data_IF_503722216812
#
_entry.id   IF_503722216812
#
_cell.length_a   1.000
_cell.length_b   1.000
_cell.length_c   1.000
_cell.angle_alpha   90.00
_cell.angle_beta   90.00
_cell.angle_gamma   90.00
#
_symmetry.space_group_name_H-M   'P 1'
#
loop_
_entity.id
_entity.type
_entity.pdbx_description
1 polymer ?
#
# COMPACT_ATOMS: atom_id res chain seq x y z
N UNK A 1 -12.20 -29.19 -17.54
CA UNK A 1 -12.76 -28.17 -18.27
C UNK A 1 -13.26 -26.99 -17.10
N UNK A 2 -12.91 -26.77 -15.84
CA UNK A 2 -13.35 -26.03 -15.10
C UNK A 2 -12.56 -25.21 -14.59
N UNK A 3 -11.03 -24.83 -14.78
CA UNK A 3 -10.22 -24.29 -14.41
C UNK A 3 -9.84 -22.84 -15.37
N UNK A 4 -11.27 -22.65 -16.57
CA UNK A 4 -10.80 -21.51 -16.84
C UNK A 4 -11.63 -19.95 -16.28
N UNK A 5 -12.79 -20.74 -15.44
CA UNK A 5 -13.68 -19.50 -15.00
C UNK A 5 -13.47 -18.50 -13.68
N UNK A 6 -12.04 -18.42 -13.74
CA UNK A 6 -11.56 -17.86 -12.11
C UNK A 6 -10.38 -16.98 -12.41
N UNK A 7 -10.20 -16.28 -13.99
CA UNK A 7 -9.48 -14.82 -13.79
C UNK A 7 -10.72 -13.99 -14.47
N UNK A 8 -11.60 -14.04 -14.24
CA UNK A 8 -12.83 -12.76 -14.85
C UNK A 8 -12.23 -11.52 -14.80
N UNK A 9 -11.83 -11.07 -15.61
CA UNK A 9 -11.13 -9.82 -15.70
C UNK A 9 -12.96 -8.80 -15.51
N UNK A 10 -12.96 -8.31 -15.12
CA UNK A 10 -14.02 -7.03 -14.81
C UNK A 10 -13.87 -6.37 -16.39
N UNK A 11 -14.41 -6.26 -17.33
CA UNK A 11 -14.26 -5.45 -18.37
C UNK A 11 -15.17 -4.45 -18.13
N UNK A 12 -16.46 -4.70 -17.58
CA UNK A 12 -17.65 -3.38 -16.89
C UNK A 12 -16.91 -2.34 -16.25
N UNK A 13 -15.93 -2.98 -15.02
CA UNK A 13 -14.95 -2.23 -14.29
C UNK A 13 -14.04 -1.01 -15.00
N UNK A 14 -13.15 -1.72 -16.20
CA UNK A 14 -12.05 -1.37 -16.79
C UNK A 14 -12.90 -0.34 -17.62
N UNK A 15 -14.51 -0.47 -18.62
CA UNK A 15 -14.95 0.11 -19.11
C UNK A 15 -15.20 1.75 -18.57
N UNK A 16 -15.32 1.50 -17.38
CA UNK A 16 -16.14 3.02 -16.67
C UNK A 16 -15.12 3.72 -16.01
N UNK A 17 -13.57 2.83 -15.64
CA UNK A 17 -12.40 3.93 -15.64
C UNK A 17 -11.74 4.20 -16.75
N UNK A 18 -11.81 3.55 -18.05
CA UNK A 18 -11.17 4.70 -19.33
C UNK A 18 -12.52 5.21 -20.01
N UNK A 19 -13.51 5.32 -19.69
CA UNK A 19 -14.75 5.67 -20.45
C UNK A 19 -14.64 5.06 -21.79
N UNK A 20 -14.42 4.32 -22.38
CA UNK A 20 -14.32 3.53 -23.18
C UNK A 20 -15.38 2.16 -23.41
N UNK A 21 -15.56 1.95 -24.69
CA UNK A 21 -16.69 0.40 -24.83
C UNK A 21 -16.12 -0.46 -24.31
N UNK A 22 -16.62 -1.26 -23.47
CA UNK A 22 -16.84 -3.01 -23.10
C UNK A 22 -16.36 -3.64 -24.38
N UNK A 23 -17.08 -3.53 -25.37
CA UNK A 23 -16.87 -4.47 -26.51
C UNK A 23 -15.25 -3.95 -27.21
N UNK A 24 -15.12 -2.45 -27.25
CA UNK A 24 -13.78 -2.34 -27.98
C UNK A 24 -12.59 -3.06 -27.00
N UNK A 25 -12.49 -2.50 -25.51
CA UNK A 25 -11.46 -3.20 -24.36
C UNK A 25 -11.62 -4.67 -24.40
N UNK A 26 -12.65 -5.26 -24.78
CA UNK A 26 -12.51 -7.22 -25.39
C UNK A 26 -11.88 -7.40 -26.51
N UNK A 27 -11.67 -6.90 -27.68
CA UNK A 27 -11.38 -7.12 -28.94
C UNK A 27 -9.95 -6.75 -28.52
N UNK A 28 -9.67 -5.50 -27.91
CA UNK A 28 -8.11 -5.19 -27.94
C UNK A 28 -7.17 -6.18 -27.01
N UNK A 29 -8.07 -6.71 -25.90
CA UNK A 29 -7.65 -7.81 -25.26
C UNK A 29 -6.83 -9.10 -25.62
N UNK A 30 -8.60 -9.68 -26.65
CA UNK A 30 -7.83 -10.73 -27.39
C UNK A 30 -6.82 -10.43 -27.85
N UNK A 31 -7.19 -9.66 -29.11
CA UNK A 31 -5.37 -8.73 -29.95
C UNK A 31 -4.40 -9.01 -29.25
N UNK A 32 -4.39 -8.46 -27.89
CA UNK A 32 -3.02 -8.69 -26.76
C UNK A 32 -2.61 -10.12 -26.38
N UNK A 33 -3.54 -10.84 -26.12
CA UNK A 33 -3.94 -12.50 -25.84
C UNK A 33 -3.24 -12.98 -26.92
N UNK A 34 -4.11 -12.65 -28.02
CA UNK A 34 -3.23 -13.11 -29.31
C UNK A 34 -1.82 -13.52 -29.97
N UNK A 35 -1.27 -12.46 -28.88
CA UNK A 35 0.01 -11.99 -29.33
C UNK A 35 0.59 -10.99 -29.14
N UNK A 36 -0.09 -10.08 -30.10
CA UNK A 36 -0.01 -8.71 -30.84
C UNK A 36 0.28 -7.58 -30.50
N UNK A 37 1.55 -7.01 -30.30
CA UNK A 37 2.01 -5.68 -30.29
C UNK A 37 1.26 -4.50 -30.01
N UNK A 38 1.61 -3.97 -28.93
CA UNK A 38 0.57 -2.39 -29.53
C UNK A 38 0.92 -1.59 -30.64
N UNK A 39 2.37 -1.53 -31.15
CA UNK A 39 2.29 -0.68 -32.51
C UNK A 39 1.28 -1.60 -33.58
N UNK A 40 1.69 -2.89 -33.14
CA UNK A 40 0.48 -3.81 -34.13
C UNK A 40 -0.94 -3.49 -34.73
N UNK A 41 -1.16 -3.74 -33.50
CA UNK A 41 -2.87 -3.65 -33.42
C UNK A 41 -2.93 -1.85 -33.61
N UNK A 42 -2.30 -1.00 -33.27
CA UNK A 42 -2.88 0.70 -33.85
C UNK A 42 -2.81 0.49 -35.25
N UNK A 43 -1.57 0.35 -36.10
CA UNK A 43 -1.60 -0.07 -37.65
C UNK A 43 -2.05 -0.92 -38.37
N UNK A 44 -2.33 -2.06 -37.70
CA UNK A 44 -3.30 -3.44 -38.39
C UNK A 44 -4.71 -4.05 -38.10
N UNK A 45 -4.62 -3.38 -36.71
CA UNK A 45 -6.04 -3.98 -36.43
C UNK A 45 -7.07 -2.61 -35.74
N UNK A 46 -6.77 -1.56 -36.71
CA UNK A 46 -7.63 -0.46 -35.86
C UNK A 46 -9.20 -0.52 -36.38
N UNK A 47 -9.11 -1.52 -36.80
CA UNK A 47 -10.84 -1.52 -37.08
C UNK A 47 -11.62 -2.26 -35.84
N UNK A 48 -11.19 -3.21 -35.39
CA UNK A 48 -11.36 -4.35 -34.59
C UNK A 48 -11.41 -3.55 -33.41
N UNK A 49 -9.90 -2.47 -33.07
CA UNK A 49 -10.45 -1.84 -31.98
C UNK A 49 -11.61 -0.76 -31.89
N UNK A 50 -12.08 -0.69 -33.07
CA UNK A 50 -12.94 0.68 -32.92
C UNK A 50 -12.01 2.12 -32.97
N UNK A 51 -10.90 2.11 -33.60
CA UNK A 51 -10.27 3.06 -34.26
C UNK A 51 -9.52 3.71 -32.76
N UNK A 52 -9.12 3.16 -31.62
CA UNK A 52 -8.35 3.41 -30.68
C UNK A 52 -7.09 3.70 -31.16
N UNK A 53 -6.51 4.51 -30.41
CA UNK A 53 -5.07 5.28 -30.36
C UNK A 53 -3.86 4.58 -29.46
N UNK A 54 -2.75 4.64 -29.74
CA UNK A 54 -1.45 4.07 -29.13
C UNK A 54 -1.39 3.94 -27.61
N UNK A 55 -2.18 5.58 -27.07
CA UNK A 55 -2.39 5.62 -25.90
C UNK A 55 -3.05 4.82 -25.30
N UNK A 56 -4.12 4.89 -25.68
CA UNK A 56 -5.48 4.05 -25.14
C UNK A 56 -5.58 2.57 -25.31
N UNK A 57 -4.64 2.14 -26.15
CA UNK A 57 -4.30 0.73 -26.00
C UNK A 57 -3.30 0.39 -25.13
N UNK A 58 -2.45 1.16 -24.63
CA UNK A 58 -1.10 0.58 -23.14
C UNK A 58 -2.50 0.84 -22.26
N UNK A 59 -3.06 1.67 -21.57
CA UNK A 59 -3.94 2.09 -21.12
C UNK A 59 -4.93 0.78 -20.76
N UNK A 60 -5.26 -0.11 -21.71
CA UNK A 60 -6.14 -1.03 -21.64
C UNK A 60 -5.45 -2.05 -21.29
N UNK A 61 -4.46 -2.40 -21.72
CA UNK A 61 -3.06 -3.38 -21.28
C UNK A 61 -2.91 -3.28 -19.64
N UNK A 62 -2.77 -2.12 -19.52
CA UNK A 62 -2.21 -1.98 -17.77
C UNK A 62 -3.16 -2.32 -16.55
N UNK A 63 -4.13 -1.94 -17.20
CA UNK A 63 -5.54 -2.13 -16.46
C UNK A 63 -6.06 -3.23 -16.84
N UNK A 64 -5.88 -4.29 -17.98
CA UNK A 64 -6.15 -5.92 -17.78
C UNK A 64 -5.08 -6.65 -16.82
N UNK A 65 -3.78 -6.28 -17.09
CA UNK A 65 -2.83 -6.89 -16.18
C UNK A 65 -2.73 -6.51 -14.63
N UNK A 66 -3.14 -5.63 -14.00
CA UNK A 66 -3.72 -4.94 -13.19
C UNK A 66 -4.59 -5.58 -12.58
N UNK A 67 -5.88 -6.07 -13.21
CA UNK A 67 -6.87 -7.03 -13.10
C UNK A 67 -6.68 -8.54 -12.86
N UNK A 68 -6.06 -8.70 -13.88
CA UNK A 68 -5.11 -10.44 -13.84
C UNK A 68 -4.37 -10.61 -12.66
N UNK A 69 -3.83 -9.87 -12.00
CA UNK A 69 -2.79 -9.67 -11.07
C UNK A 69 -3.71 -9.76 -9.50
N UNK A 70 -4.50 -9.05 -9.68
CA UNK A 70 -5.92 -9.00 -8.96
C UNK A 70 -6.26 -10.22 -8.48
N UNK A 71 -7.20 -10.75 -9.69
CA UNK A 71 -7.64 -12.23 -10.04
C UNK A 71 -6.98 -13.45 -9.16
N UNK A 72 -5.20 -13.38 -9.40
CA UNK A 72 -4.42 -14.36 -9.62
C UNK A 72 -4.41 -14.15 -8.52
N UNK A 73 -4.35 -12.93 -7.58
CA UNK A 73 -4.05 -12.86 -6.10
C UNK A 73 -5.21 -13.46 -5.19
N UNK A 74 -6.43 -12.68 -5.39
CA UNK A 74 -7.63 -13.71 -5.53
C UNK A 74 -7.32 -14.85 -4.75
N UNK A 75 -7.10 -16.14 -5.88
CA UNK A 75 -7.54 -17.29 -5.96
C UNK A 75 -6.85 -17.92 -5.17
N UNK A 76 -5.30 -17.08 -5.21
CA UNK A 76 -4.15 -18.05 -4.32
C UNK A 76 -4.37 -17.79 -2.77
N UNK A 77 -4.75 -16.63 -2.45
CA UNK A 77 -5.67 -16.68 -0.79
C UNK A 77 -6.63 -17.05 -0.57
N UNK A 78 -7.69 -17.48 -1.17
CA UNK A 78 -8.58 -18.34 -1.42
C UNK A 78 -8.42 -19.60 -0.82
N UNK A 79 -7.39 -20.37 -1.72
CA UNK A 79 -6.86 -21.16 -2.19
C UNK A 79 -6.16 -21.60 -0.82
N UNK A 80 -5.14 -20.61 -0.69
CA UNK A 80 -4.29 -20.85 1.14
C UNK A 80 -5.09 -20.76 2.49
N UNK A 81 -6.38 -20.19 2.10
CA UNK A 81 -7.40 -20.10 3.57
C UNK A 81 -8.23 -21.15 3.58
N UNK A 82 -8.73 -21.75 2.30
CA UNK A 82 -9.36 -22.97 1.91
C UNK A 82 -8.96 -24.50 2.84
N UNK A 83 -7.37 -24.05 2.45
CA UNK A 83 -6.55 -25.07 2.72
C UNK A 83 -6.00 -25.69 4.08
N UNK A 84 -6.34 -23.84 5.16
CA UNK A 84 -6.52 -23.98 6.44
C UNK A 84 -7.99 -24.25 7.58
N UNK A 85 -8.78 -24.79 6.30
CA UNK A 85 -10.29 -24.97 7.04
C UNK A 85 -10.58 -23.52 7.95
N UNK A 86 -10.35 -22.42 7.68
CA UNK A 86 -10.78 -21.07 8.00
C UNK A 86 -11.48 -20.34 7.17
N UNK A 87 -11.86 -20.94 5.85
CA UNK A 87 -12.64 -20.39 5.02
C UNK A 87 -14.14 -20.02 5.40
N UNK A 88 -14.70 -18.92 5.87
CA UNK A 88 -15.47 -18.42 5.64
C UNK A 88 -16.53 -17.90 4.69
N UNK A 89 -18.11 -18.32 4.37
CA UNK A 89 -18.96 -17.37 3.57
C UNK A 89 -18.14 -16.09 3.45
N UNK A 90 -18.63 -15.38 4.85
CA UNK A 90 -18.19 -14.16 4.64
C UNK A 90 -16.97 -13.65 4.35
N UNK A 91 -15.79 -14.59 4.56
CA UNK A 91 -14.71 -13.80 4.40
C UNK A 91 -14.07 -14.19 2.49
N UNK A 92 -15.00 -14.72 2.18
CA UNK A 92 -14.76 -15.46 0.79
C UNK A 92 -15.90 -14.29 -0.08
N UNK A 93 -17.12 -13.85 0.78
CA UNK A 93 -17.54 -12.76 -0.08
C UNK A 93 -16.28 -10.93 0.17
N UNK A 94 -16.35 -10.83 0.71
CA UNK A 94 -14.94 -9.87 1.44
C UNK A 94 -14.00 -9.74 0.46
N UNK A 95 -13.08 -11.35 0.14
CA UNK A 95 -11.78 -11.78 -0.80
C UNK A 95 -12.26 -11.44 -1.98
N UNK A 96 -13.63 -11.92 -2.58
CA UNK A 96 -13.96 -11.62 -4.17
C UNK A 96 -14.43 -10.08 -4.53
N UNK A 97 -14.99 -9.23 -3.09
CA UNK A 97 -15.13 -8.13 -3.62
C UNK A 97 -13.67 -6.86 -3.41
N UNK A 98 -12.67 -7.56 -3.14
CA UNK A 98 -12.02 -6.36 -2.98
C UNK A 98 -11.24 -6.22 -4.17
N UNK A 99 -11.15 -4.90 -4.18
CA UNK A 99 -10.61 -3.94 -5.26
C UNK A 99 -9.39 -3.43 -5.62
N UNK A 100 -8.28 -4.23 -4.71
CA UNK A 100 -6.81 -3.59 -4.82
C UNK A 100 -6.05 -4.62 -4.02
N UNK A 101 -5.06 -4.95 -4.57
CA UNK A 101 -4.23 -5.81 -4.03
C UNK A 101 -4.04 -6.03 -2.83
N UNK A 102 -3.64 -4.44 -2.23
CA UNK A 102 -3.51 -3.87 -0.74
C UNK A 102 -4.88 -4.49 0.38
N UNK A 103 -5.84 -4.36 -0.17
CA UNK A 103 -7.18 -4.77 0.62
C UNK A 103 -7.06 -6.29 0.98
N UNK A 104 -6.74 -7.32 -0.19
CA UNK A 104 -6.26 -8.72 -0.70
C UNK A 104 -5.38 -8.84 0.68
N UNK A 105 -4.21 -8.25 0.59
CA UNK A 105 -3.20 -8.86 2.13
C UNK A 105 -3.61 -7.93 2.83
N UNK A 106 -4.03 -7.12 3.60
CA UNK A 106 -5.15 -6.77 4.73
C UNK A 106 -5.53 -8.26 4.97
N UNK A 107 -6.59 -8.49 4.44
CA UNK A 107 -7.46 -9.99 4.83
C UNK A 107 -6.76 -10.93 4.93
N UNK A 108 -5.84 -11.35 4.19
CA UNK A 108 -4.71 -12.63 4.20
C UNK A 108 -3.88 -12.29 5.42
N UNK A 109 -3.51 -11.32 5.96
CA UNK A 109 -2.46 -11.04 7.16
C UNK A 109 -2.90 -12.13 7.88
N UNK A 110 -3.88 -12.39 8.39
CA UNK A 110 -4.22 -13.31 9.73
C UNK A 110 -3.84 -14.60 9.92
N UNK A 111 -3.72 -14.80 7.89
CA UNK A 111 -3.66 -16.47 7.58
C UNK A 111 -2.62 -16.72 7.07
N UNK A 112 -1.32 -15.93 6.85
CA UNK A 112 -0.33 -15.94 6.42
C UNK A 112 0.43 -16.74 7.46
N UNK A 113 1.32 -17.81 6.47
CA UNK A 113 2.28 -18.76 7.57
C UNK A 113 3.37 -17.61 8.43
N UNK A 114 3.59 -17.70 9.65
CA UNK A 114 4.56 -16.80 10.30
C UNK A 114 5.56 -17.72 10.38
N UNK A 115 6.83 -16.82 10.56
CA UNK A 115 8.01 -17.10 11.65
C UNK A 115 7.60 -16.92 12.82
N UNK A 116 8.54 -17.77 13.50
CA UNK A 116 8.33 -17.25 15.26
C UNK A 116 8.58 -15.83 15.54
N UNK A 117 7.35 -15.36 15.54
CA UNK A 117 6.80 -14.17 16.24
C UNK A 117 7.42 -13.82 17.91
N UNK A 118 7.48 -12.61 18.33
CA UNK A 118 7.16 -12.38 20.21
C UNK A 118 6.03 -12.91 20.53
N UNK A 119 4.76 -12.64 19.76
CA UNK A 119 3.61 -13.49 20.20
C UNK A 119 3.27 -14.74 20.18
N UNK A 120 3.73 -15.36 18.93
CA UNK A 120 3.91 -16.84 18.98
C UNK A 120 4.31 -17.45 19.60
N UNK A 121 5.87 -16.59 20.61
CA UNK A 121 6.70 -17.45 21.33
C UNK A 121 6.11 -16.92 22.95
N UNK A 122 5.17 -16.03 22.84
CA UNK A 122 4.26 -15.59 24.49
C UNK A 122 3.18 -17.25 23.82
N UNK A 123 2.24 -17.31 23.12
CA UNK A 123 1.69 -18.08 23.21
C UNK A 123 2.18 -19.96 23.25
N UNK A 124 2.96 -19.91 22.44
CA UNK A 124 3.89 -21.05 23.04
C UNK A 124 4.41 -21.35 24.94
N UNK A 125 4.49 -20.07 25.58
CA UNK A 125 4.84 -20.21 26.70
C UNK A 125 3.41 -20.02 27.26
N UNK A 126 2.65 -20.68 26.83
CA UNK A 126 0.93 -20.39 27.50
C UNK A 126 0.27 -19.01 27.67
N UNK A 127 0.55 -18.17 27.05
CA UNK A 127 0.31 -16.78 27.77
C UNK A 127 -1.00 -16.29 26.86
N UNK A 128 -1.56 -17.29 26.17
CA UNK A 128 -2.85 -16.61 25.39
C UNK A 128 -4.21 -16.61 26.67
N UNK A 129 -4.53 -17.45 27.19
CA UNK A 129 -5.36 -17.07 28.34
C UNK A 129 -5.56 -15.72 29.24
N UNK A 130 -4.35 -15.34 29.81
CA UNK A 130 -3.79 -13.86 30.20
C UNK A 130 -4.03 -12.74 29.51
N UNK A 131 -3.85 -12.87 27.54
CA UNK A 131 -4.03 -12.32 26.88
C UNK A 131 -5.68 -11.86 26.42
N UNK A 132 -6.31 -12.63 26.60
CA UNK A 132 -7.71 -13.12 26.44
C UNK A 132 -8.42 -12.56 27.63
N UNK A 133 -8.39 -12.34 29.34
CA UNK A 133 -8.87 -11.85 30.34
C UNK A 133 -8.44 -10.33 30.16
N UNK A 134 -7.43 -9.86 29.84
CA UNK A 134 -7.01 -8.50 29.62
C UNK A 134 -7.90 -7.87 28.60
N UNK A 135 -8.18 -8.39 27.22
CA UNK A 135 -8.69 -8.29 26.57
C UNK A 135 -9.99 -7.86 26.88
N UNK A 136 -11.04 -9.09 26.90
CA UNK A 136 -12.46 -9.15 27.75
C UNK A 136 -12.57 -8.03 29.01
N UNK A 137 -11.63 -7.75 29.74
CA UNK A 137 -11.51 -6.72 30.78
C UNK A 137 -12.42 -7.57 32.04
N UNK A 138 -12.17 -8.73 32.48
CA UNK A 138 -12.97 -9.62 33.11
C UNK A 138 -13.37 -8.87 34.37
N UNK A 139 -14.73 -8.83 34.52
CA UNK A 139 -15.38 -8.30 35.60
C UNK A 139 -15.07 -8.60 36.99
N UNK A 140 -14.03 -8.25 37.62
CA UNK A 140 -13.70 -8.13 38.96
C UNK A 140 -12.26 -8.21 39.12
N UNK A 141 -11.84 -8.10 38.29
CA UNK A 141 -9.97 -7.99 38.20
C UNK A 141 -9.96 -6.23 37.93
N UNK A 142 -9.45 -6.07 39.28
CA UNK A 142 -9.28 -4.23 39.77
C UNK A 142 -7.82 -4.20 39.86
N UNK A 143 -7.15 -5.31 39.71
CA UNK A 143 -5.34 -5.30 39.65
C UNK A 143 -4.76 -6.23 38.70
N UNK A 144 -4.48 -5.71 37.48
CA UNK A 144 -3.80 -6.13 36.20
C UNK A 144 -2.41 -7.27 36.74
N UNK A 145 -2.21 -6.61 38.16
CA UNK A 145 -1.04 -7.47 38.46
C UNK A 145 -0.96 -8.78 39.08
N UNK A 146 -1.72 -8.74 40.46
CA UNK A 146 -2.31 -9.61 40.50
C UNK A 146 -3.10 -10.63 39.84
N UNK A 147 -3.63 -10.32 38.42
CA UNK A 147 -4.45 -10.86 37.72
C UNK A 147 -3.24 -12.44 37.28
N UNK A 148 -2.74 -11.34 36.59
CA UNK A 148 -1.23 -12.24 35.31
C UNK A 148 -0.04 -12.69 36.34
N UNK A 149 0.34 -12.39 37.94
CA UNK A 149 0.85 -13.04 38.54
C UNK A 149 0.57 -15.11 38.79
N UNK A 150 -0.55 -15.54 38.91
CA UNK A 150 -1.00 -17.18 38.53
C UNK A 150 0.02 -17.80 36.62
N UNK A 151 0.82 -16.90 36.33
CA UNK A 151 1.54 -17.36 34.75
C UNK A 151 2.93 -17.06 35.00
N UNK A 152 3.07 -16.31 35.65
CA UNK A 152 5.08 -16.48 35.96
C UNK A 152 5.34 -17.66 35.94
N UNK A 153 6.36 -17.92 35.35
CA UNK A 153 6.47 -19.68 34.77
C UNK A 153 8.37 -19.40 35.19
N UNK A 154 8.92 -19.50 35.58
CA UNK A 154 10.33 -19.28 35.67
C UNK A 154 11.10 -20.51 34.60
N UNK A 155 10.56 -21.58 33.94
CA UNK A 155 11.00 -22.35 33.41
C UNK A 155 10.61 -22.34 31.75
N UNK A 156 9.12 -21.34 31.97
CA UNK A 156 8.88 -20.45 30.49
C UNK A 156 9.65 -19.23 29.91
N UNK A 157 10.73 -19.08 30.55
CA UNK A 157 11.43 -17.45 30.87
C UNK A 157 10.34 -16.55 31.02
N UNK A 158 9.22 -17.07 31.91
CA UNK A 158 8.78 -16.04 32.61
C UNK A 158 9.34 -15.41 34.06
N UNK A 159 10.26 -14.84 34.18
CA UNK A 159 10.72 -15.20 35.92
C UNK A 159 10.09 -13.84 36.12
N UNK A 160 9.39 -12.61 35.67
CA UNK A 160 8.32 -11.72 36.44
C UNK A 160 7.43 -11.62 36.15
N UNK A 161 6.10 -10.91 36.73
CA UNK A 161 5.20 -10.23 36.49
C UNK A 161 5.47 -9.06 34.71
N UNK A 162 6.28 -9.11 34.99
CA UNK A 162 6.60 -7.80 33.76
C UNK A 162 6.71 -8.53 32.82
N UNK A 163 7.66 -9.56 32.79
CA UNK A 163 7.83 -10.86 31.52
C UNK A 163 6.21 -11.21 30.69
N UNK A 164 5.62 -11.33 31.96
CA UNK A 164 4.41 -11.92 31.58
C UNK A 164 3.42 -10.92 30.64
N UNK A 165 3.42 -8.95 31.52
CA UNK A 165 2.80 -8.00 30.84
C UNK A 165 3.13 -7.98 29.31
N UNK A 166 4.89 -7.85 28.99
CA UNK A 166 5.54 -7.68 27.89
C UNK A 166 4.82 -9.29 26.62
N UNK A 167 4.88 -10.13 27.67
CA UNK A 167 4.49 -10.82 26.61
C UNK A 167 3.07 -11.70 26.17
N UNK A 168 2.27 -11.01 27.04
CA UNK A 168 0.57 -10.39 26.42
C UNK A 168 0.32 -9.52 26.02
N UNK A 169 1.44 -8.35 26.02
CA UNK A 169 0.87 -7.09 25.13
C UNK A 169 1.83 -7.35 23.80
N UNK A 170 2.55 -8.89 23.33
CA UNK A 170 3.00 -9.16 22.04
C UNK A 170 1.91 -9.30 20.97
N UNK A 171 1.36 -10.30 22.66
CA UNK A 171 0.01 -11.18 22.08
C UNK A 171 -1.51 -10.31 21.17
N UNK A 172 -1.62 -9.56 22.22
CA UNK A 172 -2.61 -8.19 21.99
C UNK A 172 -2.04 -7.27 20.77
N UNK A 173 -0.97 -6.84 20.73
CA UNK A 173 -0.56 -5.88 19.60
C UNK A 173 -0.68 -6.54 18.15
N UNK A 174 -0.01 -7.59 18.34
CA UNK A 174 -0.28 -9.00 16.71
C UNK A 174 -1.71 -8.98 16.69
N UNK A 175 -2.18 -9.20 17.49
CA UNK A 175 -4.05 -8.94 17.49
C UNK A 175 -4.67 -7.84 16.74
N UNK A 176 -4.26 -6.74 17.36
CA UNK A 176 -4.74 -5.41 16.76
C UNK A 176 -4.20 -4.86 15.62
N UNK A 177 -2.57 -5.54 15.29
CA UNK A 177 -1.66 -5.20 13.91
C UNK A 177 -2.48 -5.85 13.28
N UNK A 178 -3.29 -6.71 13.14
CA UNK A 178 -3.64 -7.76 12.13
C UNK A 178 -5.01 -7.51 11.69
N UNK A 179 -6.00 -6.34 12.10
CA UNK A 179 -7.20 -5.99 12.08
C UNK A 179 -7.56 -5.56 10.88
N UNK A 180 -7.60 -5.67 9.54
CA UNK A 180 -8.12 -5.07 8.55
C UNK A 180 -9.21 -3.82 8.58
N UNK A 181 -9.94 -3.73 9.63
CA UNK A 181 -10.81 -2.31 10.20
C UNK A 181 -9.74 -0.92 10.75
N UNK A 182 -8.53 -2.00 11.74
CA UNK A 182 -7.95 -0.74 12.35
C UNK A 182 -6.69 -0.35 11.67
N UNK A 183 -6.39 -1.25 10.46
CA UNK A 183 -5.35 -0.82 9.86
C UNK A 183 -5.55 -0.04 8.44
N UNK A 184 -7.16 0.09 7.65
CA UNK A 184 -7.82 0.79 6.97
C UNK A 184 -7.87 2.08 7.73
N UNK A 185 -8.40 2.44 9.20
CA UNK A 185 -8.24 3.32 9.59
C UNK A 185 -7.01 4.58 9.83
N UNK A 186 -6.01 3.52 10.36
CA UNK A 186 -5.02 3.92 10.98
C UNK A 186 -3.97 4.94 9.23
N UNK A 187 -4.08 4.08 8.06
CA UNK A 187 -3.68 4.24 7.05
C UNK A 187 -4.14 5.67 6.72
N UNK A 188 -5.24 5.81 6.96
CA UNK A 188 -6.11 7.23 6.82
C UNK A 188 -5.83 8.43 7.44
N UNK A 189 -5.58 8.15 8.16
CA UNK A 189 -5.06 9.12 9.50
C UNK A 189 -3.89 9.17 9.15
N UNK A 190 -2.09 8.65 8.70
CA UNK A 190 -1.38 8.45 7.96
C UNK A 190 -0.90 9.31 6.98
N UNK A 191 -1.99 9.28 6.10
CA UNK A 191 -1.92 9.97 4.76
C UNK A 191 -2.46 11.36 4.71
N UNK A 192 -2.98 11.53 6.08
CA UNK A 192 -3.01 12.81 6.14
C UNK A 192 -1.74 13.81 7.08
N UNK A 193 -0.83 12.78 7.40
CA UNK A 193 0.54 13.44 8.04
C UNK A 193 1.43 14.38 7.19
N UNK A 194 2.20 14.73 7.60
CA UNK A 194 3.33 15.67 7.36
C UNK A 194 4.88 14.85 6.95
N UNK A 195 4.91 14.66 5.75
CA UNK A 195 6.67 13.69 5.74
C UNK A 195 7.61 14.86 5.99
N UNK A 196 8.25 14.22 7.56
CA UNK A 196 9.52 15.05 7.45
C UNK A 196 10.77 14.24 7.23
N UNK A 197 11.86 15.20 7.33
CA UNK A 197 13.16 14.41 6.59
C UNK A 197 14.02 15.34 7.59
N UNK A 198 14.91 14.72 8.26
CA UNK A 198 15.85 15.08 8.78
C UNK A 198 17.29 14.94 8.60
N UNK A 199 18.51 15.69 8.27
CA UNK A 199 20.03 15.44 7.93
C UNK A 199 20.74 14.58 9.11
N UNK A 200 20.99 13.93 8.97
CA UNK A 200 22.01 13.30 9.91
C UNK A 200 23.62 13.25 9.71
N UNK A 201 23.65 14.28 10.80
CA UNK A 201 24.79 14.88 10.59
C UNK A 201 26.32 13.59 11.01
N UNK A 202 27.01 13.30 10.03
CA UNK A 202 27.91 12.24 10.14
C UNK A 202 27.41 11.03 9.97
N UNK A 203 27.11 10.55 8.03
CA UNK A 203 27.53 9.39 8.16
C UNK A 203 28.14 8.92 8.76
N UNK A 204 28.54 7.45 8.98
CA UNK A 204 29.29 6.43 9.27
C UNK A 204 29.91 6.10 7.87
N UNK A 205 31.12 5.92 8.00
CA UNK A 205 31.96 5.31 6.48
C UNK A 205 31.80 4.05 6.46
N UNK A 206 30.62 3.24 6.14
CA UNK A 206 30.33 2.62 5.62
C UNK A 206 29.20 1.96 3.84
N UNK A 207 29.52 3.28 3.69
CA UNK A 207 28.94 3.65 2.41
C UNK A 207 29.90 3.19 0.74
N UNK A 208 29.71 1.31 0.74
CA UNK A 208 30.34 0.92 -0.61
C UNK A 208 29.99 1.59 -2.02
N UNK A 209 30.63 2.33 -2.39
CA UNK A 209 30.98 3.18 -3.15
C UNK A 209 30.53 2.68 -4.58
N UNK A 210 28.98 2.88 -5.14
CA UNK A 210 28.21 3.18 -5.91
C UNK A 210 28.88 4.05 -7.09
N UNK A 211 29.87 3.17 -7.62
CA UNK A 211 30.30 3.65 -8.76
C UNK A 211 29.26 4.61 -9.91
N UNK A 212 29.67 5.66 -10.15
CA UNK A 212 28.49 6.54 -11.04
C UNK A 212 29.91 6.49 -12.19
N UNK A 213 29.59 5.26 -13.35
CA UNK A 213 29.95 4.90 -14.33
C UNK A 213 29.58 6.75 -14.85
N UNK A 214 29.92 7.53 -15.45
CA UNK A 214 30.35 8.61 -15.77
C UNK A 214 31.50 8.98 -16.30
N UNK A 215 31.79 8.86 -17.81
CA UNK A 215 33.21 8.60 -18.38
C UNK A 215 33.25 10.10 -18.57
N UNK A 216 33.95 10.89 -18.33
CA UNK A 216 34.27 11.60 -18.95
C UNK A 216 35.57 11.62 -19.56
N UNK A 217 35.34 11.61 -21.52
CA UNK A 217 36.57 11.88 -22.11
C UNK A 217 36.66 13.43 -21.96
N UNK A 218 38.12 13.79 -21.58
CA UNK A 218 39.13 14.45 -21.90
C UNK A 218 39.09 14.85 -23.40
N UNK A 219 40.01 16.38 -23.34
CA UNK A 219 41.20 16.36 -24.23
C UNK A 219 40.32 17.19 -25.68
N UNK A 220 40.94 18.30 -26.02
CA UNK A 220 41.64 19.80 -25.75
C UNK A 220 40.94 20.80 -26.40
N UNK A 221 41.52 22.01 -26.62
CA UNK A 221 42.92 22.70 -26.34
C UNK A 221 42.57 24.24 -26.40
N UNK A 222 43.76 24.97 -26.64
CA UNK A 222 44.36 26.32 -26.94
C UNK A 222 43.58 28.00 -25.73
N UNK A 223 44.95 27.79 -25.05
CA UNK A 223 45.52 29.00 -25.32
C UNK A 223 44.92 30.60 -25.64
N UNK A 224 44.87 31.15 -24.00
CA UNK A 224 45.39 32.80 -24.34
C UNK A 224 45.10 33.87 -25.15
N UNK A 225 46.12 34.96 -24.75
CA UNK A 225 45.48 36.17 -23.86
C UNK A 225 45.39 37.24 -24.54
N UNK A 226 45.33 37.94 -23.83
CA UNK A 226 45.60 39.72 -23.68
C UNK A 226 44.65 40.82 -24.87
N UNK A 227 44.76 42.13 -24.51
CA UNK A 227 44.68 43.28 -23.42
C UNK A 227 43.94 44.12 -23.72
N UNK A 228 43.21 44.93 -22.74
CA UNK A 228 43.80 46.96 -22.47
C UNK A 228 43.25 47.17 -21.53
N UNK A 229 43.72 47.75 -20.08
CA UNK A 229 43.07 48.61 -19.17
C UNK A 229 42.96 50.01 -19.48
N UNK A 230 42.61 51.08 -18.91
CA UNK A 230 42.32 51.03 -17.66
C UNK A 230 41.03 52.30 -17.54
N UNK A 231 39.89 52.75 -16.33
CA UNK A 231 39.70 53.85 -15.76
C UNK A 231 39.23 53.79 -14.57
N UNK A 232 39.89 53.56 -13.29
CA UNK A 232 39.32 54.87 -12.06
C UNK A 232 37.03 54.62 -11.66
N UNK A 233 37.07 53.99 -10.53
CA UNK A 233 36.36 54.84 -9.82
C UNK A 233 35.96 53.69 -8.05
N UNK A 234 36.59 54.22 -7.01
CA UNK A 234 36.46 53.56 -5.64
C UNK A 234 35.21 53.91 -5.10
N UNK A 235 34.96 53.64 -3.63
CA UNK A 235 33.43 52.30 -3.77
C UNK A 235 32.28 52.32 -3.32
N UNK A 236 31.28 51.43 -3.28
CA UNK A 236 30.13 51.72 -1.95
C UNK A 236 29.59 50.41 -2.23
N UNK A 237 29.50 49.41 -1.04
CA UNK A 237 28.46 48.88 -0.54
C UNK A 237 26.99 48.42 -0.63
N UNK A 238 27.07 47.02 -0.36
CA UNK A 238 25.81 46.52 -0.56
C UNK A 238 25.62 45.35 -1.21
N UNK A 239 25.11 43.82 0.18
CA UNK A 239 25.30 42.47 -0.03
C UNK A 239 23.62 42.03 -0.88
N UNK A 240 23.94 41.24 -1.73
CA UNK A 240 22.58 40.65 -2.35
C UNK A 240 21.69 40.00 -1.70
N UNK A 241 20.33 40.77 -2.03
CA UNK A 241 19.02 39.72 -1.54
C UNK A 241 18.90 38.51 -2.44
N UNK A 242 18.81 37.64 -2.77
CA UNK A 242 18.91 36.24 -3.96
C UNK A 242 17.29 36.37 -4.08
N UNK A 243 16.36 36.90 -5.29
CA UNK A 243 15.01 36.73 -5.89
C UNK A 243 14.46 35.12 -5.77
N UNK A 244 13.06 35.62 -5.13
CA UNK A 244 12.17 34.76 -4.64
C UNK A 244 11.70 34.10 -6.17
N UNK A 245 12.00 32.44 -6.29
CA UNK A 245 11.26 31.69 -7.77
C UNK A 245 9.92 30.43 -6.66
N UNK A 246 8.92 31.74 -7.61
CA UNK A 246 7.42 30.96 -7.58
C UNK A 246 7.46 29.74 -8.84
N UNK A 247 6.75 28.68 -8.64
CA UNK A 247 6.13 28.07 -9.48
C UNK A 247 5.24 27.56 -9.00
N UNK A 248 3.93 27.88 -10.03
CA UNK A 248 2.19 27.73 -9.94
C UNK A 248 2.09 26.36 -9.92
N UNK A 249 1.24 26.26 -9.10
CA UNK A 249 0.26 25.71 -9.48
C UNK A 249 -0.40 24.47 -10.67
N UNK A 250 -0.93 23.71 -10.21
CA UNK A 250 -1.57 22.95 -11.28
C UNK A 250 -2.78 21.78 -10.54
N UNK A 251 -3.58 22.40 -10.20
CA UNK A 251 -4.96 22.13 -10.41
C UNK A 251 -5.18 20.46 -10.37
N UNK A 252 -5.89 20.02 -8.82
CA UNK A 252 -7.50 19.74 -8.73
C UNK A 252 -8.08 19.20 -9.55
N UNK A 253 -8.61 17.95 -9.31
CA UNK A 253 -9.56 17.12 -9.75
C UNK A 253 -10.27 16.19 -9.20
N UNK A 254 -10.47 15.79 -7.55
CA UNK A 254 -12.14 15.56 -7.18
C UNK A 254 -12.35 15.59 -5.69
N UNK A 255 -13.36 16.34 -5.49
CA UNK A 255 -14.13 16.75 -4.64
C UNK A 255 -15.54 17.24 -5.16
N UNK A 256 -16.33 15.78 -5.34
CA UNK A 256 -17.78 15.76 -4.38
C UNK A 256 -18.78 14.87 -5.04
N UNK A 257 -19.18 14.02 -4.20
CA UNK A 257 -20.25 13.61 -3.94
C UNK A 257 -20.22 12.84 -2.54
N UNK A 258 -21.22 13.10 -1.69
CA UNK A 258 -21.93 12.71 -0.36
C UNK A 258 -21.96 13.59 0.83
N UNK A 259 -23.03 14.42 0.73
CA UNK A 259 -23.96 14.88 1.90
C UNK A 259 -24.83 15.57 1.23
N UNK A 260 -25.86 14.29 1.30
CA UNK A 260 -27.07 14.81 1.47
C UNK A 260 -28.06 13.61 1.63
N UNK A 261 -28.37 13.41 2.91
CA UNK A 261 -29.99 12.43 3.26
C UNK A 261 -29.77 12.18 4.93
N UNK A 262 -29.75 13.41 5.64
CA UNK A 262 -30.71 13.27 6.87
C UNK A 262 -32.27 13.69 6.86
N UNK A 263 -32.78 12.44 8.03
CA UNK A 263 -33.98 12.61 8.79
C UNK A 263 -35.37 12.11 7.60
N UNK A 264 -35.41 10.92 8.05
CA UNK A 264 -36.46 10.32 8.29
C UNK A 264 -37.13 9.88 9.59
N UNK A 265 -37.80 10.52 10.14
CA UNK A 265 -38.66 10.27 11.42
C UNK A 265 -39.64 9.16 11.57
N UNK A 266 -38.97 8.24 12.10
CA UNK A 266 -40.11 7.27 12.75
C UNK A 266 -40.62 7.12 13.92
N UNK A 267 -41.59 7.85 14.64
CA UNK A 267 -42.19 7.34 16.09
C UNK A 267 -42.50 6.52 16.50
N UNK A 268 -42.71 6.25 17.91
CA UNK A 268 -43.58 5.18 18.53
C UNK A 268 -44.73 4.91 18.13
N UNK A 269 -45.40 3.43 18.29
CA UNK A 269 -46.73 3.09 18.53
C UNK A 269 -46.55 2.23 19.11
N UNK A 270 -47.19 1.85 20.42
CA UNK A 270 -47.58 0.75 20.88
C UNK A 270 -48.58 -0.20 20.69
N UNK A 271 -47.90 -1.25 21.03
CA UNK A 271 -49.31 -2.09 21.16
C UNK A 271 -48.96 -3.79 22.16
#
# INVERSE_FOLDING_TARGET
>A
METTLLLAIDYAAIARQLKLQETQIRETVSLLDEGNTVPFITRYRKDRTGGLDEEKIRLIQDAVSRSRQLGERKDRILRSIQSQDALTAELEQKIRAANSLKVLDDLYLPFRPKKQTLATVARQRGLEPAAEQVLQAEPGVTDLDSSLAPFVDPEKSLSTVNDVKIGVGHILAERFSERPDLRTLVRRYIWTGQLVSKRIENPTDDGEEYGDGSSSLSEQGSLMPNTTDPTTGDPTTGDPAAETLSIDENSTGDQKLAEDSSAMVLSDDAT
#
